data_IF_109199377598
#
_entry.id   IF_109199377598
#
_cell.length_a   1.000
_cell.length_b   1.000
_cell.length_c   1.000
_cell.angle_alpha   90.00
_cell.angle_beta   90.00
_cell.angle_gamma   90.00
#
_symmetry.space_group_name_H-M   'P 1'
#
loop_
_entity.id
_entity.type
_entity.pdbx_description
1 polymer ?
#
# COMPACT_ATOMS: atom_id res chain seq x y z
N UNK A 1 -9.61 10.31 -12.81
CA UNK A 1 -10.26 11.35 -12.18
C UNK A 1 -9.95 12.92 -12.98
N UNK A 2 -8.64 12.96 -13.24
CA UNK A 2 -8.02 14.09 -13.21
C UNK A 2 -8.68 14.64 -14.77
N UNK A 3 -8.94 13.54 -15.74
CA UNK A 3 -9.34 13.57 -17.50
C UNK A 3 -10.35 13.86 -17.26
N UNK A 4 -11.84 13.62 -15.75
CA UNK A 4 -12.97 14.20 -15.32
C UNK A 4 -12.72 15.28 -15.20
N UNK A 5 -12.41 15.83 -14.84
CA UNK A 5 -12.66 17.27 -14.04
C UNK A 5 -11.76 18.24 -15.40
N UNK A 6 -10.72 17.77 -16.17
CA UNK A 6 -10.53 18.85 -17.13
C UNK A 6 -11.26 18.58 -18.46
N UNK A 7 -12.06 17.77 -18.42
CA UNK A 7 -13.39 18.07 -20.02
C UNK A 7 -14.22 18.80 -18.77
N UNK A 8 -14.30 18.55 -17.67
CA UNK A 8 -15.52 19.18 -16.95
C UNK A 8 -15.05 20.40 -17.17
N UNK A 9 -13.77 21.29 -17.11
CA UNK A 9 -13.27 22.59 -16.79
C UNK A 9 -13.40 23.04 -18.07
N UNK A 10 -12.93 22.63 -18.92
CA UNK A 10 -12.45 22.91 -20.95
C UNK A 10 -14.19 22.81 -21.36
N UNK A 11 -15.15 22.33 -20.83
CA UNK A 11 -16.72 22.54 -21.33
C UNK A 11 -17.20 24.13 -20.38
N UNK A 12 -16.48 24.32 -19.04
CA UNK A 12 -16.92 25.30 -18.70
C UNK A 12 -16.51 26.77 -19.15
N UNK A 13 -15.08 26.46 -19.43
CA UNK A 13 -14.21 27.27 -20.26
C UNK A 13 -15.01 27.54 -21.87
N UNK A 14 -15.18 26.65 -22.00
CA UNK A 14 -16.22 27.05 -23.49
C UNK A 14 -17.26 27.88 -23.27
N UNK A 15 -17.67 27.58 -22.34
CA UNK A 15 -18.87 28.36 -21.97
C UNK A 15 -18.64 29.69 -21.37
N UNK A 16 -17.66 29.78 -20.90
CA UNK A 16 -16.72 31.43 -20.23
C UNK A 16 -17.15 31.15 -18.66
N UNK A 17 -17.50 30.27 -18.15
CA UNK A 17 -17.38 29.94 -16.92
C UNK A 17 -16.33 29.41 -16.04
N UNK A 18 -16.12 29.77 -15.05
CA UNK A 18 -15.48 28.92 -13.83
C UNK A 18 -15.61 28.08 -13.30
N UNK A 19 -15.19 26.88 -13.13
CA UNK A 19 -15.28 25.41 -12.73
C UNK A 19 -16.52 25.62 -11.30
N UNK A 20 -16.06 26.53 -10.72
CA UNK A 20 -17.31 26.91 -9.74
C UNK A 20 -18.45 27.37 -9.89
N UNK A 21 -18.60 28.06 -11.01
CA UNK A 21 -19.53 29.08 -11.89
C UNK A 21 -20.27 27.76 -12.66
N UNK A 22 -19.66 27.09 -13.30
CA UNK A 22 -20.24 25.91 -13.96
C UNK A 22 -21.42 25.08 -13.12
N UNK A 23 -20.19 24.97 -11.54
CA UNK A 23 -21.51 24.10 -10.66
C UNK A 23 -22.36 24.60 -10.28
N UNK A 24 -22.44 25.79 -9.91
CA UNK A 24 -23.71 26.93 -9.35
C UNK A 24 -24.62 26.59 -10.50
N UNK A 25 -24.38 26.68 -11.90
CA UNK A 25 -25.10 26.61 -12.76
C UNK A 25 -26.50 24.93 -12.71
N UNK A 26 -25.82 24.08 -12.53
CA UNK A 26 -25.62 22.99 -12.09
C UNK A 26 -26.85 23.11 -11.12
N UNK A 27 -26.62 23.35 -9.90
CA UNK A 27 -27.42 23.10 -8.68
C UNK A 27 -28.61 23.98 -8.73
N UNK A 28 -28.50 25.21 -9.76
CA UNK A 28 -29.69 26.12 -10.05
C UNK A 28 -30.62 25.71 -10.93
N UNK A 29 -30.17 25.32 -11.30
CA UNK A 29 -31.25 24.90 -12.95
C UNK A 29 -32.46 23.87 -12.33
N UNK A 30 -32.40 23.72 -11.39
CA UNK A 30 -33.76 22.71 -10.94
C UNK A 30 -33.95 21.77 -11.12
N UNK A 31 -33.36 20.74 -11.80
CA UNK A 31 -33.35 19.17 -11.82
C UNK A 31 -32.39 18.39 -10.90
N UNK A 32 -33.05 17.95 -10.48
CA UNK A 32 -32.84 16.94 -10.03
C UNK A 32 -31.21 15.80 -10.32
N UNK A 33 -31.40 15.63 -11.27
CA UNK A 33 -30.47 15.30 -12.06
C UNK A 33 -29.14 16.04 -12.64
N UNK A 34 -28.87 17.32 -12.46
CA UNK A 34 -28.28 18.00 -12.57
C UNK A 34 -27.80 18.82 -11.35
N UNK A 35 -28.52 18.91 -10.37
CA UNK A 35 -28.22 18.73 -8.65
C UNK A 35 -26.94 17.89 -8.29
N UNK A 36 -27.47 16.74 -9.29
CA UNK A 36 -26.82 15.19 -8.76
C UNK A 36 -25.25 15.57 -9.33
N UNK A 37 -25.41 15.80 -11.04
CA UNK A 37 -24.00 15.98 -11.05
C UNK A 37 -23.18 16.92 -10.88
N UNK A 38 -23.35 17.95 -9.72
CA UNK A 38 -23.15 19.05 -9.16
C UNK A 38 -22.43 18.42 -8.28
N UNK A 39 -23.07 17.50 -7.23
CA UNK A 39 -22.54 16.87 -5.91
C UNK A 39 -21.68 15.90 -6.35
N UNK A 40 -21.48 15.43 -7.61
CA UNK A 40 -21.08 14.55 -8.16
C UNK A 40 -19.20 14.99 -8.60
N UNK A 41 -19.53 16.13 -9.58
CA UNK A 41 -17.96 16.85 -9.95
C UNK A 41 -17.73 17.32 -8.61
N UNK A 42 -18.33 17.79 -7.74
CA UNK A 42 -17.54 18.24 -5.93
C UNK A 42 -16.83 17.60 -5.37
N UNK A 43 -17.60 16.34 -5.27
CA UNK A 43 -17.13 14.78 -5.08
C UNK A 43 -15.98 14.17 -5.28
N UNK A 44 -15.66 14.31 -6.73
CA UNK A 44 -14.81 14.18 -7.31
C UNK A 44 -13.56 15.33 -7.49
N UNK A 45 -13.38 16.25 -7.38
CA UNK A 45 -12.63 17.13 -7.39
C UNK A 45 -11.96 17.52 -5.70
N UNK A 46 -12.99 16.95 -4.90
CA UNK A 46 -12.21 16.70 -3.16
C UNK A 46 -11.10 15.27 -3.65
N UNK A 47 -11.85 14.37 -4.03
CA UNK A 47 -11.03 13.12 -4.17
C UNK A 47 -9.55 12.69 -4.80
N UNK A 48 -9.89 13.93 -5.78
CA UNK A 48 -8.47 14.19 -6.76
C UNK A 48 -7.31 14.72 -5.98
N UNK A 49 -7.64 16.20 -5.14
CA UNK A 49 -7.19 16.65 -4.18
C UNK A 49 -6.01 15.47 -3.09
N UNK A 50 -7.03 14.63 -2.55
CA UNK A 50 -6.61 13.77 -1.50
C UNK A 50 -5.72 12.97 -2.30
N UNK A 51 -6.03 12.20 -3.39
CA UNK A 51 -4.65 11.61 -4.16
C UNK A 51 -3.61 11.98 -4.39
N UNK A 52 -3.97 13.36 -4.75
CA UNK A 52 -3.13 14.21 -5.36
C UNK A 52 -1.47 14.41 -3.66
N UNK A 53 -2.61 14.69 -2.70
CA UNK A 53 -1.59 14.89 -1.62
C UNK A 53 -0.95 13.70 -0.68
N UNK A 54 -1.81 12.49 -1.14
CA UNK A 54 -0.75 10.96 -1.13
C UNK A 54 0.01 10.88 -1.95
N UNK A 55 0.02 10.55 -3.37
CA UNK A 55 1.05 10.94 -4.27
C UNK A 55 2.61 11.60 -3.92
N UNK A 56 1.90 12.69 -3.37
CA UNK A 56 3.40 13.38 -3.00
C UNK A 56 4.01 13.21 -1.54
N UNK A 57 3.34 12.62 -0.61
CA UNK A 57 3.52 12.09 0.39
C UNK A 57 4.26 10.31 0.24
N UNK A 58 4.15 9.95 -0.73
CA UNK A 58 4.36 8.63 -1.63
C UNK A 58 5.64 9.07 -1.93
N UNK A 59 6.43 10.15 -3.23
CA UNK A 59 7.25 10.99 -3.62
C UNK A 59 8.13 10.70 -2.62
N UNK A 60 7.77 11.78 -1.41
CA UNK A 60 8.75 12.25 -0.64
C UNK A 60 9.22 10.99 0.61
N UNK A 61 8.14 9.72 0.50
CA UNK A 61 9.22 9.00 1.36
C UNK A 61 10.08 8.22 0.02
N UNK A 62 11.25 8.16 1.06
CA UNK A 62 12.24 6.92 0.66
C UNK A 62 11.73 5.82 -0.02
N UNK A 63 12.75 5.45 -1.34
CA UNK A 63 12.26 4.09 -1.83
C UNK A 63 12.08 2.77 -1.09
N UNK A 64 12.97 2.46 0.24
CA UNK A 64 13.25 1.55 0.89
C UNK A 64 12.17 1.44 2.10
N UNK A 65 11.18 3.09 2.31
CA UNK A 65 10.04 3.06 3.39
C UNK A 65 8.85 3.27 2.59
N UNK A 66 8.75 2.74 1.25
CA UNK A 66 7.57 3.01 0.85
C UNK A 66 6.54 1.64 0.86
N UNK A 67 7.12 0.65 1.01
CA UNK A 67 6.19 -0.66 1.25
C UNK A 67 5.36 -0.55 2.74
N UNK A 68 6.51 0.33 3.80
CA UNK A 68 5.85 0.50 5.15
C UNK A 68 4.83 1.53 5.57
N UNK A 69 4.89 2.56 4.34
CA UNK A 69 3.77 3.51 4.28
C UNK A 69 2.25 3.51 3.55
N UNK A 70 2.53 1.96 2.68
CA UNK A 70 1.56 1.50 2.64
C UNK A 70 1.02 0.19 3.55
N UNK A 71 1.76 0.12 4.37
CA UNK A 71 1.32 -1.01 5.72
C UNK A 71 0.77 -0.03 6.76
N UNK A 72 0.86 1.07 7.11
CA UNK A 72 0.76 1.60 7.98
C UNK A 72 -0.99 2.25 7.73
N UNK A 73 -1.42 2.22 6.91
CA UNK A 73 -2.64 2.66 6.41
C UNK A 73 -3.47 1.62 4.44
N UNK A 74 -3.21 0.79 5.27
CA UNK A 74 -3.98 -0.25 4.29
C UNK A 74 -5.25 0.05 3.68
N UNK A 75 -5.63 0.59 2.19
CA UNK A 75 -6.67 0.73 1.36
C UNK A 75 -6.78 -1.08 0.54
N UNK A 76 -7.35 -1.52 2.01
CA UNK A 76 -8.12 -3.16 1.69
C UNK A 76 -8.42 -3.27 0.42
N UNK A 77 -9.46 -2.82 -0.56
CA UNK A 77 -10.10 -2.90 -1.49
C UNK A 77 -8.99 -2.58 -2.99
N UNK A 78 -8.05 -1.93 -2.65
CA UNK A 78 -6.36 -1.57 -3.49
C UNK A 78 -5.92 -2.78 -3.10
N UNK A 79 -5.13 -3.46 -2.06
CA UNK A 79 -4.66 -4.35 -1.73
C UNK A 79 -5.21 -5.45 -2.41
N UNK A 80 -6.09 -5.84 -2.19
CA UNK A 80 -7.23 -6.71 -2.67
C UNK A 80 -6.38 -7.45 -4.22
N UNK A 81 -7.12 -6.03 -5.33
CA UNK A 81 -6.92 -6.15 -6.01
C UNK A 81 -5.26 -5.77 -6.90
N UNK A 82 -4.31 -5.23 -6.27
CA UNK A 82 -3.25 -5.62 -6.27
C UNK A 82 -2.34 -7.04 -5.51
N UNK A 83 -3.05 -7.23 -4.91
CA UNK A 83 -2.63 -9.01 -4.95
C UNK A 83 -3.24 -9.72 -6.22
N UNK A 84 -4.53 -9.34 -6.45
CA UNK A 84 -4.32 -10.58 -7.35
C UNK A 84 -3.80 -10.12 -8.56
N UNK A 85 -3.76 -9.00 -9.10
CA UNK A 85 -2.65 -8.59 -10.11
C UNK A 85 -0.85 -8.67 -10.29
N UNK A 86 -0.41 -9.12 -9.26
CA UNK A 86 0.76 -9.23 -8.90
C UNK A 86 1.79 -10.45 -9.59
N UNK A 87 1.93 -10.11 -10.50
CA UNK A 87 3.13 -11.13 -10.88
C UNK A 87 4.38 -10.73 -10.61
N UNK A 88 4.93 -11.52 -9.91
CA UNK A 88 6.53 -11.75 -9.27
C UNK A 88 7.63 -11.93 -10.61
N UNK A 89 8.07 -11.17 -10.65
CA UNK A 89 9.17 -10.80 -11.83
C UNK A 89 10.23 -11.90 -11.97
N UNK A 90 10.37 -12.69 -10.84
CA UNK A 90 11.20 -13.30 -10.88
C UNK A 90 10.62 -15.04 -10.99
N UNK A 91 10.77 -15.44 -11.45
CA UNK A 91 10.47 -17.64 -11.48
C UNK A 91 10.60 -17.58 -10.46
N UNK A 92 9.51 -17.77 -9.66
CA UNK A 92 9.27 -18.51 -8.34
C UNK A 92 8.98 -19.98 -8.69
N UNK A 93 9.43 -20.95 -8.93
CA UNK A 93 9.12 -22.44 -9.57
C UNK A 93 8.63 -23.13 -7.95
N UNK A 94 7.64 -23.45 -8.08
CA UNK A 94 7.22 -24.55 -7.09
C UNK A 94 8.27 -25.55 -6.28
N UNK A 95 9.13 -26.03 -7.93
CA UNK A 95 10.42 -26.90 -7.36
C UNK A 95 11.08 -25.95 -6.46
N UNK A 96 11.58 -24.92 -6.91
CA UNK A 96 12.78 -24.13 -6.36
C UNK A 96 12.47 -23.99 -4.96
N UNK A 97 10.76 -23.73 -4.65
CA UNK A 97 10.57 -23.20 -3.13
C UNK A 97 10.37 -24.97 -2.48
N UNK A 98 10.40 -25.96 -2.61
CA UNK A 98 10.56 -27.19 -2.09
C UNK A 98 11.64 -27.26 -1.88
N UNK A 99 12.94 -27.49 -2.66
CA UNK A 99 14.07 -27.83 -2.55
C UNK A 99 14.92 -26.73 -1.35
N UNK A 100 14.54 -25.60 -1.80
CA UNK A 100 15.11 -24.25 -0.67
C UNK A 100 14.51 -24.75 1.06
N UNK A 101 12.91 -25.07 0.71
CA UNK A 101 12.68 -25.33 2.00
C UNK A 101 13.47 -26.69 2.55
N UNK A 102 13.32 -27.66 1.62
CA UNK A 102 14.39 -29.39 2.13
C UNK A 102 15.56 -28.69 2.62
N UNK A 103 16.05 -28.00 1.83
CA UNK A 103 17.74 -27.29 2.56
C UNK A 103 17.82 -26.99 3.64
N UNK A 104 16.91 -25.67 4.19
CA UNK A 104 17.06 -25.29 4.95
C UNK A 104 16.59 -26.08 6.24
N UNK A 105 15.51 -27.26 6.40
CA UNK A 105 15.69 -28.25 7.76
C UNK A 105 17.04 -29.07 7.12
N UNK A 106 17.58 -29.45 6.47
CA UNK A 106 18.35 -30.25 6.41
C UNK A 106 19.72 -29.69 7.27
N UNK A 107 19.64 -28.51 6.44
CA UNK A 107 21.00 -27.51 7.15
C UNK A 107 21.02 -27.12 8.70
N UNK A 108 19.25 -26.94 8.83
CA UNK A 108 19.29 -26.36 10.12
C UNK A 108 19.68 -28.08 11.18
N UNK A 109 19.20 -28.99 10.71
CA UNK A 109 18.84 -29.89 11.52
C UNK A 109 20.45 -30.21 11.74
N UNK A 110 21.53 -30.54 10.90
CA UNK A 110 22.92 -30.55 10.39
C UNK A 110 23.56 -29.82 11.99
N UNK A 111 23.15 -28.56 11.38
CA UNK A 111 23.78 -27.73 12.25
C UNK A 111 23.36 -27.43 13.70
N UNK A 112 22.27 -28.32 14.35
CA UNK A 112 21.55 -28.26 15.54
C UNK A 112 22.43 -29.70 16.02
N UNK A 113 22.43 -30.69 15.23
CA UNK A 113 23.22 -32.14 15.86
C UNK A 113 24.84 -31.50 16.01
N UNK A 114 25.09 -31.01 15.21
CA UNK A 114 27.09 -30.48 15.30
C UNK A 114 27.04 -29.15 16.26
N UNK A 115 26.03 -28.69 16.95
CA UNK A 115 25.86 -27.73 18.44
C UNK A 115 25.71 -28.50 19.49
N UNK A 116 24.89 -29.39 19.55
CA UNK A 116 24.75 -30.63 20.60
C UNK A 116 26.13 -30.96 21.16
N UNK A 117 27.08 -31.38 21.00
CA UNK A 117 28.34 -31.28 21.68
C UNK A 117 29.36 -30.22 22.13
N UNK A 118 28.97 -29.16 21.52
CA UNK A 118 29.66 -27.64 22.30
C UNK A 118 28.33 -27.44 23.44
N UNK A 119 27.32 -28.00 23.55
CA UNK A 119 26.01 -27.28 24.29
C UNK A 119 26.68 -27.65 26.30
N UNK A 120 28.15 -28.78 26.31
CA UNK A 120 28.72 -29.11 27.48
C UNK A 120 29.87 -28.36 28.17
N UNK A 121 30.08 -27.66 29.24
CA UNK A 121 29.08 -27.85 30.57
C UNK A 121 29.44 -25.90 30.65
N UNK A 122 28.17 -24.94 31.26
CA UNK A 122 28.26 -23.78 32.48
C UNK A 122 28.53 -24.37 33.73
N UNK A 123 29.44 -24.99 33.68
CA UNK A 123 30.00 -24.89 35.55
C UNK A 123 29.52 -23.87 36.25
N UNK A 124 28.14 -24.47 37.11
CA UNK A 124 27.85 -23.63 38.30
C UNK A 124 29.17 -23.78 39.24
N UNK A 125 29.21 -22.65 39.97
CA UNK A 125 30.71 -22.25 40.72
C UNK A 125 29.50 -22.74 42.36
N UNK A 126 30.32 -24.14 42.92
CA UNK A 126 29.61 -24.25 44.38
C UNK A 126 30.10 -23.00 45.05
N UNK A 127 29.15 -22.47 45.53
CA UNK A 127 29.12 -21.18 46.58
C UNK A 127 29.55 -21.71 47.92
N UNK A 128 30.97 -22.43 48.61
CA UNK A 128 30.92 -22.67 49.65
C UNK A 128 31.01 -21.27 50.81
N UNK A 129 29.51 -21.83 51.34
CA UNK A 129 29.14 -21.42 52.69
C UNK A 129 30.22 -21.78 53.56
N UNK A 130 31.24 -21.07 54.36
CA UNK A 130 32.00 -20.93 55.29
C UNK A 130 31.22 -20.73 56.76
N UNK A 131 30.71 -21.13 57.92
CA UNK A 131 29.69 -20.98 58.86
C UNK A 131 31.32 -20.36 59.97
#
# INVERSE_FOLDING_TARGET
>A
MRQVIEAFDADAANNNLSRENAIQVYEKTGSAFLQNRATSVRTTIGRLGDLERQSQAFDEAMPMLRPLVVARAPDGPVLQGAFQDFEPAIPITLHGFVWTGAGLILGFSIMWLLGLPFRRKKHSPKRNLRV
#
